data_IF_554560359344
#
_entry.id   IF_554560359344
#
_cell.length_a   1.000
_cell.length_b   1.000
_cell.length_c   1.000
_cell.angle_alpha   90.00
_cell.angle_beta   90.00
_cell.angle_gamma   90.00
#
_symmetry.space_group_name_H-M   'P 1'
#
loop_
_entity.id
_entity.type
_entity.pdbx_description
1 polymer ?
#
# COMPACT_ATOMS: atom_id res chain seq x y z
N UNK A 1 2.82 -4.07 21.21
CA UNK A 1 1.91 -4.42 20.32
C UNK A 1 2.93 -4.10 19.44
N UNK A 2 3.11 -4.81 18.43
CA UNK A 2 3.81 -5.49 17.18
C UNK A 2 3.61 -4.89 15.79
N UNK A 3 4.29 -4.03 15.26
CA UNK A 3 3.74 -2.99 14.19
C UNK A 3 3.19 -3.48 13.32
N UNK A 4 3.76 -4.98 12.41
CA UNK A 4 3.57 -5.49 11.81
C UNK A 4 2.25 -6.36 11.74
N UNK A 5 1.90 -6.90 13.34
CA UNK A 5 0.26 -7.03 13.32
C UNK A 5 -0.70 -6.00 13.11
N UNK A 6 -0.39 -4.91 13.71
CA UNK A 6 -1.07 -3.26 13.92
C UNK A 6 -1.16 -3.33 11.97
N UNK A 7 -0.43 -2.99 11.26
CA UNK A 7 -0.13 -2.92 10.38
C UNK A 7 -1.16 -3.77 9.20
N UNK A 8 -0.95 -5.26 9.10
CA UNK A 8 -1.42 -6.24 9.15
C UNK A 8 -3.30 -6.52 9.24
N UNK A 9 -3.42 -6.05 9.80
CA UNK A 9 -4.59 -5.98 10.58
C UNK A 9 -5.42 -4.72 9.63
N UNK A 10 -4.89 -3.66 9.75
CA UNK A 10 -5.11 -2.25 8.97
C UNK A 10 -5.19 -2.70 7.79
N UNK A 11 -4.47 -3.51 6.65
CA UNK A 11 -4.69 -3.75 5.74
C UNK A 11 -5.95 -3.98 5.28
N UNK A 12 -6.98 -4.89 6.33
CA UNK A 12 -8.03 -5.45 5.62
C UNK A 12 -9.41 -4.92 5.49
N UNK A 13 -9.57 -3.27 6.13
CA UNK A 13 -10.37 -2.45 6.29
C UNK A 13 -9.86 -1.64 5.51
N UNK A 14 -8.72 -1.29 5.25
CA UNK A 14 -8.55 -0.18 4.26
C UNK A 14 -8.40 -0.59 2.86
N UNK A 15 -8.15 -2.28 2.58
CA UNK A 15 -8.41 -2.73 1.27
C UNK A 15 -10.22 -2.69 0.74
N UNK A 16 -10.51 -3.18 1.60
CA UNK A 16 -12.22 -2.58 1.51
C UNK A 16 -12.60 -1.38 1.57
N UNK A 17 -12.32 -0.10 2.12
CA UNK A 17 -12.46 0.82 1.79
C UNK A 17 -11.92 1.30 0.42
N UNK A 18 -10.95 1.10 -0.25
CA UNK A 18 -10.52 1.72 -1.61
C UNK A 18 -11.16 0.59 -2.92
N UNK A 19 -11.44 -0.67 -2.50
CA UNK A 19 -12.18 -1.37 -3.35
C UNK A 19 -13.80 -0.52 -3.00
N UNK A 20 -14.20 -0.25 -1.94
CA UNK A 20 -15.44 0.54 -2.46
C UNK A 20 -15.94 1.82 -3.01
N UNK A 21 -14.66 2.37 -2.63
CA UNK A 21 -14.91 3.83 -3.81
C UNK A 21 -14.53 3.41 -4.78
N UNK A 22 -13.27 2.59 -5.21
CA UNK A 22 -13.78 1.93 -6.47
C UNK A 22 -14.22 1.45 -7.59
N UNK A 23 -15.54 1.67 -6.91
CA UNK A 23 -16.95 1.48 -7.63
C UNK A 23 -16.72 0.37 -8.70
N UNK A 24 -16.30 -0.84 -8.50
CA UNK A 24 -16.53 -1.54 -9.31
C UNK A 24 -16.27 -1.21 -11.17
N UNK A 25 -15.24 -0.42 -10.88
CA UNK A 25 -14.69 0.57 -12.41
C UNK A 25 -15.44 1.63 -12.97
N UNK A 26 -16.49 2.13 -12.01
CA UNK A 26 -16.93 3.55 -12.30
C UNK A 26 -17.01 4.55 -10.75
N UNK A 27 -15.93 4.44 -10.24
CA UNK A 27 -15.35 4.80 -8.85
C UNK A 27 -14.13 5.89 -9.18
N UNK A 28 -13.71 6.02 -7.93
CA UNK A 28 -12.03 6.98 -8.11
C UNK A 28 -11.01 5.66 -7.48
N UNK A 29 -10.15 5.99 -8.20
CA UNK A 29 -8.78 5.23 -8.07
C UNK A 29 -7.75 5.78 -6.76
N UNK A 30 -8.24 7.12 -6.74
CA UNK A 30 -7.78 8.16 -5.81
C UNK A 30 -7.33 7.57 -4.16
N UNK A 31 -8.58 7.10 -3.56
CA UNK A 31 -8.14 6.19 -2.39
C UNK A 31 -7.26 4.82 -2.54
N UNK A 32 -6.72 4.00 -3.94
CA UNK A 32 -6.11 3.39 -3.98
C UNK A 32 -4.60 3.88 -4.59
N UNK A 33 -4.58 4.80 -4.59
CA UNK A 33 -3.25 5.47 -4.82
C UNK A 33 -2.84 5.95 -3.54
N UNK A 34 -3.43 6.47 -3.03
CA UNK A 34 -3.44 7.38 -1.70
C UNK A 34 -2.84 6.41 -0.46
N UNK A 35 -3.75 5.09 -0.68
CA UNK A 35 -3.12 4.05 0.60
C UNK A 35 -2.37 3.23 0.08
N UNK A 36 -2.44 2.59 -1.15
CA UNK A 36 -2.03 1.49 -1.77
C UNK A 36 -0.98 1.81 -2.95
N UNK A 37 -0.35 2.49 -3.15
CA UNK A 37 0.37 3.35 -4.23
C UNK A 37 1.11 2.13 -4.85
N UNK A 38 1.92 1.07 -4.43
CA UNK A 38 2.79 -0.17 -4.43
C UNK A 38 1.34 -0.68 -5.53
N UNK A 39 0.39 -1.22 -5.24
CA UNK A 39 -0.56 -1.90 -5.94
C UNK A 39 -1.33 -1.03 -6.75
N UNK A 40 -1.36 0.13 -7.05
CA UNK A 40 -1.33 0.50 -8.46
C UNK A 40 -0.86 1.15 -9.75
N UNK A 41 0.58 0.75 -9.21
CA UNK A 41 2.06 0.73 -10.11
C UNK A 41 1.63 -0.20 -11.33
N UNK A 42 1.21 -1.62 -10.97
CA UNK A 42 0.36 -2.54 -11.94
C UNK A 42 -0.25 -2.00 -13.14
N UNK A 43 -0.58 -0.71 -12.98
CA UNK A 43 -1.97 -0.50 -14.03
C UNK A 43 -1.12 0.42 -15.10
N UNK A 44 -0.11 0.86 -14.72
CA UNK A 44 0.60 1.26 -15.87
C UNK A 44 2.24 0.45 -16.34
N UNK A 45 2.03 -0.50 -15.77
CA UNK A 45 2.95 -1.19 -16.10
C UNK A 45 2.70 -2.44 -17.15
N UNK A 46 1.93 -3.23 -17.15
CA UNK A 46 0.59 -4.30 -18.20
C UNK A 46 -0.15 -5.07 -17.34
N UNK A 47 -1.12 -5.85 -18.47
CA UNK A 47 -2.36 -6.67 -17.54
C UNK A 47 -1.49 -7.80 -16.96
N UNK A 48 -0.79 -8.50 -17.40
CA UNK A 48 0.07 -9.86 -16.87
C UNK A 48 0.18 -9.39 -15.37
N UNK A 49 1.13 -8.32 -15.24
CA UNK A 49 1.39 -7.43 -13.56
C UNK A 49 0.23 -6.71 -12.80
N UNK A 50 -0.77 -6.76 -13.50
CA UNK A 50 -1.93 -6.08 -12.47
C UNK A 50 -1.80 -6.91 -11.26
N UNK A 51 -2.34 -8.63 -11.27
CA UNK A 51 -2.55 -9.53 -10.36
C UNK A 51 -1.14 -9.37 -9.03
N UNK A 52 -0.04 -9.33 -9.92
CA UNK A 52 1.41 -9.27 -8.78
C UNK A 52 1.42 -8.39 -7.94
N UNK A 53 1.45 -6.78 -8.59
CA UNK A 53 1.08 -5.47 -7.93
C UNK A 53 0.10 -5.69 -7.03
N UNK A 54 -1.02 -6.08 -7.17
CA UNK A 54 -2.55 -6.03 -6.23
C UNK A 54 -1.87 -6.97 -4.80
N UNK A 55 -1.30 -8.40 -5.17
CA UNK A 55 -0.52 -8.74 -4.02
C UNK A 55 0.69 -8.14 -3.47
N UNK A 56 1.35 -7.15 -3.97
CA UNK A 56 2.50 -6.40 -3.51
C UNK A 56 1.64 -5.13 -3.09
N UNK A 57 0.91 -4.99 -3.45
CA UNK A 57 -0.24 -3.61 -2.95
C UNK A 57 -0.71 -4.18 -1.44
N UNK A 58 -1.18 -5.07 -0.85
CA UNK A 58 -1.59 -5.99 0.29
C UNK A 58 -0.50 -6.26 0.91
N UNK A 59 0.31 -6.83 0.50
CA UNK A 59 2.08 -7.02 1.44
C UNK A 59 2.32 -5.36 1.77
N UNK A 60 2.41 -4.68 1.03
CA UNK A 60 2.70 -2.91 1.86
C UNK A 60 2.95 -2.58 3.12
N UNK A 61 1.67 -2.84 3.86
CA UNK A 61 1.11 -2.54 4.97
C UNK A 61 2.18 -3.66 6.01
N UNK A 62 2.03 -4.38 5.64
CA UNK A 62 2.43 -5.49 6.60
C UNK A 62 4.25 -5.33 6.34
N UNK A 63 4.73 -5.28 5.26
CA UNK A 63 6.08 -4.97 5.08
C UNK A 63 6.11 -3.66 5.88
N UNK A 64 5.75 -2.84 6.10
CA UNK A 64 6.01 -1.21 6.55
C UNK A 64 6.35 -1.31 7.84
N UNK A 65 4.89 -2.85 8.65
CA UNK A 65 5.01 -2.75 10.43
C UNK A 65 6.28 -3.97 10.55
N UNK A 66 6.64 -4.67 9.44
CA UNK A 66 7.62 -5.27 9.45
C UNK A 66 9.41 -4.47 10.12
N UNK A 67 9.46 -3.90 8.91
CA UNK A 67 10.54 -2.98 9.09
C UNK A 67 10.57 -2.31 10.70
N UNK A 68 9.44 -1.17 10.58
CA UNK A 68 9.20 -0.82 11.71
C UNK A 68 9.41 -1.74 13.31
N UNK A 69 9.08 -2.63 13.14
CA UNK A 69 9.10 -3.82 14.58
C UNK A 69 10.98 -4.10 14.34
N UNK A 70 11.69 -4.20 13.00
CA UNK A 70 13.17 -5.05 13.04
C UNK A 70 13.83 -3.66 13.48
N UNK A 71 13.89 -2.26 13.12
CA UNK A 71 14.67 -1.17 13.33
C UNK A 71 14.56 -0.36 14.52
N UNK A 72 13.03 -0.20 14.47
CA UNK A 72 12.87 1.05 15.51
C UNK A 72 12.86 1.96 15.84
N UNK A 73 13.35 2.53 15.11
CA UNK A 73 13.81 4.01 14.86
C UNK A 73 13.63 4.74 13.83
N UNK A 74 13.50 6.36 14.30
CA UNK A 74 12.77 6.86 13.50
C UNK A 74 13.17 7.75 12.05
N UNK A 75 14.40 6.89 11.62
CA UNK A 75 14.85 7.02 10.04
C UNK A 75 14.13 6.00 9.42
N UNK A 76 13.34 4.93 9.88
CA UNK A 76 12.86 3.97 9.47
C UNK A 76 11.40 4.45 9.19
N UNK A 77 10.75 4.89 9.93
CA UNK A 77 9.56 5.79 9.97
C UNK A 77 9.91 7.15 8.63
N UNK A 78 10.87 7.69 8.64
CA UNK A 78 10.69 8.69 7.40
C UNK A 78 11.43 7.89 6.33
N UNK A 79 11.80 6.76 6.00
CA UNK A 79 12.39 5.87 4.85
C UNK A 79 11.05 5.62 4.14
N UNK A 80 10.29 5.24 4.95
CA UNK A 80 9.06 4.14 4.75
C UNK A 80 7.74 5.40 4.17
N UNK A 81 7.72 6.45 4.95
CA UNK A 81 7.20 7.66 4.60
C UNK A 81 7.74 8.16 2.95
N UNK A 82 8.82 8.20 3.03
CA UNK A 82 9.22 8.95 1.87
C UNK A 82 9.03 8.09 0.19
N UNK A 83 9.31 6.75 0.94
CA UNK A 83 9.39 5.57 -0.35
C UNK A 83 7.85 6.01 -1.01
N UNK A 84 6.27 5.80 0.30
CA UNK A 84 5.29 5.76 -0.08
C UNK A 84 4.88 7.14 -0.95
N UNK A 85 5.65 8.03 -0.47
CA UNK A 85 5.17 9.75 -0.93
C UNK A 85 5.76 9.69 -2.39
N UNK A 86 7.06 9.66 -2.81
CA UNK A 86 7.87 9.01 -3.78
C UNK A 86 6.98 8.62 -4.77
N UNK A 87 6.32 7.11 -4.72
CA UNK A 87 5.81 6.36 -5.31
C UNK A 87 3.99 6.77 -5.75
N UNK A 88 3.46 7.55 -4.29
CA UNK A 88 2.25 8.46 -5.11
C UNK A 88 2.57 9.74 -5.77
N UNK A 89 3.98 9.91 -5.72
CA UNK A 89 4.24 11.32 -6.66
C UNK A 89 4.13 10.61 -8.26
N UNK A 90 4.80 9.69 -8.25
CA UNK A 90 5.09 9.07 -9.64
C UNK A 90 4.83 8.23 -10.69
N UNK A 91 3.66 8.00 -9.79
CA UNK A 91 2.03 6.90 -10.62
C UNK A 91 1.32 7.74 -10.33
#
# INVERSE_FOLDING_TARGET
MKYTLIFSLLTIPLAFLVIFFGGGGHGSYLPFLILFPVGIVGIFVSEVLKTLFFILGLLQFPVYGFLLDRFQNKKTIFLISLFHLLIIFFV
#
